data_IF_330282408302
#
_entry.id   IF_330282408302
#
_cell.length_a   1.000
_cell.length_b   1.000
_cell.length_c   1.000
_cell.angle_alpha   90.00
_cell.angle_beta   90.00
_cell.angle_gamma   90.00
#
_symmetry.space_group_name_H-M   'P 1'
#
loop_
_entity.id
_entity.type
_entity.pdbx_description
1 polymer ?
#
# COMPACT_ATOMS: atom_id res chain seq x y z
N UNK A 1 -7.33 27.41 -10.07
CA UNK A 1 -6.37 26.64 -10.45
C UNK A 1 -5.76 25.66 -9.61
N UNK A 2 -7.12 25.42 -8.51
CA UNK A 2 -6.58 25.10 -7.08
C UNK A 2 -7.38 23.90 -6.41
N UNK A 3 -8.47 23.53 -6.90
CA UNK A 3 -8.97 22.23 -6.50
C UNK A 3 -8.45 20.84 -6.28
N UNK A 4 -7.60 20.84 -7.24
CA UNK A 4 -7.48 19.26 -7.72
C UNK A 4 -6.11 18.60 -6.48
N UNK A 5 -5.42 19.56 -5.93
CA UNK A 5 -4.58 19.00 -5.05
C UNK A 5 -4.99 18.74 -3.38
N UNK A 6 -6.09 19.44 -3.31
CA UNK A 6 -6.97 18.85 -2.18
C UNK A 6 -7.88 17.65 -1.87
N UNK A 7 -8.04 17.28 -3.21
CA UNK A 7 -8.55 15.52 -3.30
C UNK A 7 -7.35 14.53 -3.95
N UNK A 8 -6.20 14.77 -3.83
CA UNK A 8 -5.08 14.44 -4.09
C UNK A 8 -4.30 13.26 -3.30
N UNK A 9 -4.15 13.92 -1.35
CA UNK A 9 -3.46 13.31 -0.19
C UNK A 9 -4.04 12.20 -0.05
N UNK A 10 -6.18 12.25 0.07
CA UNK A 10 -6.79 11.39 1.01
C UNK A 10 -6.81 9.97 -0.04
N UNK A 11 -7.19 10.53 -1.57
CA UNK A 11 -6.83 8.91 -2.34
C UNK A 11 -5.34 8.34 -2.51
N UNK A 12 -4.49 8.98 -2.05
CA UNK A 12 -2.79 8.24 -1.76
C UNK A 12 -3.10 7.65 -0.43
N UNK A 13 -3.34 8.03 0.89
CA UNK A 13 -3.41 7.39 2.11
C UNK A 13 -4.31 6.37 2.12
N UNK A 14 -5.60 6.05 1.30
CA UNK A 14 -6.67 5.34 0.97
C UNK A 14 -5.66 4.03 0.09
N UNK A 15 -5.14 4.48 -0.92
CA UNK A 15 -4.58 3.40 -1.80
C UNK A 15 -3.50 3.05 -0.80
N UNK A 16 -2.85 3.15 -0.13
CA UNK A 16 -2.17 2.59 0.67
C UNK A 16 -2.87 1.85 1.62
N UNK A 17 -3.51 1.87 2.33
CA UNK A 17 -4.51 1.23 3.13
C UNK A 17 -5.30 0.35 2.60
N UNK A 18 -5.63 0.04 1.38
CA UNK A 18 -6.19 -0.88 0.69
C UNK A 18 -5.53 -1.65 0.41
N UNK A 19 -4.12 -1.14 -0.20
CA UNK A 19 -2.95 -2.51 -0.64
C UNK A 19 -2.72 -3.17 0.57
N UNK A 20 -2.44 -2.38 1.92
CA UNK A 20 -2.31 -3.27 3.16
C UNK A 20 -3.08 -4.18 3.52
N UNK A 21 -4.76 -4.06 2.85
CA UNK A 21 -6.25 -4.95 3.58
C UNK A 21 -5.45 -5.73 2.31
N UNK A 22 -5.70 -5.66 1.10
CA UNK A 22 -5.41 -6.55 -0.23
C UNK A 22 -4.54 -7.70 0.28
N UNK A 23 -3.23 -6.82 0.93
CA UNK A 23 -2.25 -8.39 1.14
C UNK A 23 -2.82 -9.31 2.25
N UNK A 24 -3.30 -8.37 3.54
CA UNK A 24 -3.76 -9.09 4.04
C UNK A 24 -5.09 -10.27 3.97
N UNK A 25 -5.78 -10.11 2.77
CA UNK A 25 -6.64 -10.92 2.00
C UNK A 25 -5.92 -11.91 1.46
N UNK A 26 -4.74 -11.41 0.56
CA UNK A 26 -4.06 -12.14 -0.42
C UNK A 26 -3.42 -13.44 1.13
N UNK A 27 -2.86 -12.68 2.20
CA UNK A 27 -2.17 -13.87 3.02
C UNK A 27 -3.55 -14.95 3.71
N UNK A 28 -4.61 -14.80 3.70
CA UNK A 28 -5.40 -15.81 3.92
C UNK A 28 -6.12 -16.59 2.91
N UNK A 29 -5.97 -15.71 1.46
CA UNK A 29 -5.68 -16.76 0.03
C UNK A 29 -4.65 -17.70 -0.05
N UNK A 30 -3.49 -17.20 0.55
CA UNK A 30 -2.89 -18.22 0.34
C UNK A 30 -2.50 -19.48 1.80
N UNK A 31 -3.12 -18.94 2.82
CA UNK A 31 -3.12 -20.42 3.79
C UNK A 31 -4.47 -21.22 3.40
N UNK A 32 -5.04 -20.99 3.23
CA UNK A 32 -6.70 -21.61 2.06
C UNK A 32 -5.81 -22.70 1.24
N UNK A 33 -5.18 -21.84 0.29
CA UNK A 33 -4.45 -22.66 -0.99
C UNK A 33 -3.59 -23.64 -0.16
N UNK A 34 -2.81 -23.42 1.00
CA UNK A 34 -2.11 -24.21 1.59
C UNK A 34 -2.63 -25.65 2.00
N UNK A 35 -3.46 -25.28 2.63
CA UNK A 35 -4.48 -26.10 3.48
C UNK A 35 -5.40 -27.23 2.57
N UNK A 36 -6.15 -26.63 1.39
CA UNK A 36 -6.53 -27.02 0.50
C UNK A 36 -5.31 -28.44 0.00
N UNK A 37 -4.20 -27.78 -0.53
CA UNK A 37 -3.09 -28.60 -1.10
C UNK A 37 -2.17 -29.41 -0.49
N UNK A 38 -2.62 -29.24 1.25
CA UNK A 38 -2.45 -30.18 1.90
C UNK A 38 -3.16 -31.24 2.20
N UNK A 39 -3.98 -30.66 2.30
CA UNK A 39 -5.42 -32.22 1.86
C UNK A 39 -5.37 -33.17 0.36
N UNK A 40 -5.01 -31.99 -0.64
CA UNK A 40 -4.97 -33.01 -2.19
C UNK A 40 -3.82 -33.60 -1.53
N UNK A 41 -2.57 -33.29 -1.79
CA UNK A 41 -1.06 -33.78 -1.97
C UNK A 41 -0.88 -34.61 -0.63
N UNK A 42 -1.16 -34.78 0.42
CA UNK A 42 -1.03 -35.45 1.49
C UNK A 42 0.95 -35.17 2.22
N UNK A 43 1.30 -36.37 1.97
CA UNK A 43 3.12 -36.07 2.26
C UNK A 43 3.69 -35.16 1.37
N UNK A 44 2.84 -35.93 0.56
CA UNK A 44 3.52 -35.24 -1.20
C UNK A 44 3.67 -33.76 -1.05
N UNK A 45 2.84 -32.95 0.02
CA UNK A 45 3.22 -31.14 -0.15
C UNK A 45 4.49 -31.36 0.66
N UNK A 46 5.06 -32.20 1.76
CA UNK A 46 6.05 -31.68 2.53
C UNK A 46 7.42 -31.55 1.22
N UNK A 47 8.09 -30.61 1.44
CA UNK A 47 9.03 -30.27 0.20
C UNK A 47 9.08 -29.27 -0.59
N UNK A 48 9.82 -29.29 -1.43
CA UNK A 48 9.97 -27.98 -2.09
C UNK A 48 8.72 -27.31 -3.10
N UNK A 49 7.47 -27.98 -2.80
CA UNK A 49 6.24 -27.13 -3.13
C UNK A 49 5.55 -26.33 -2.18
N UNK A 50 5.97 -26.46 -0.43
CA UNK A 50 5.51 -25.99 0.27
C UNK A 50 6.80 -24.84 0.31
N UNK A 51 7.79 -25.08 0.24
CA UNK A 51 8.96 -24.15 0.35
C UNK A 51 8.43 -23.30 -0.96
N UNK A 52 8.07 -23.43 -1.60
CA UNK A 52 8.77 -22.44 -3.11
C UNK A 52 7.09 -21.47 -3.00
N UNK A 53 6.49 -22.23 -2.44
CA UNK A 53 4.90 -21.24 -1.92
C UNK A 53 5.02 -20.27 -1.14
N UNK A 54 5.31 -20.67 0.30
CA UNK A 54 5.98 -20.02 1.54
C UNK A 54 6.80 -18.47 1.04
N UNK A 55 7.49 -18.85 0.18
CA UNK A 55 8.69 -17.81 -0.38
C UNK A 55 8.31 -16.75 -1.11
N UNK A 56 7.52 -17.22 -2.14
CA UNK A 56 6.42 -16.46 -2.92
C UNK A 56 5.68 -15.65 -2.38
N UNK A 57 4.70 -16.34 -0.97
CA UNK A 57 3.96 -15.40 0.14
C UNK A 57 4.88 -14.38 0.45
N UNK A 58 5.98 -14.60 1.23
CA UNK A 58 7.08 -13.60 1.99
C UNK A 58 7.43 -13.12 0.67
N UNK A 59 8.24 -12.94 -0.29
CA UNK A 59 8.24 -11.69 -1.53
C UNK A 59 6.83 -10.61 -1.81
N UNK A 60 5.10 -11.46 -1.97
CA UNK A 60 4.68 -10.58 -1.43
C UNK A 60 3.88 -9.79 -0.94
N UNK A 61 4.24 -10.67 0.20
CA UNK A 61 4.05 -9.20 1.42
C UNK A 61 4.97 -8.25 1.78
N UNK A 62 6.13 -8.66 1.02
CA UNK A 62 7.24 -7.67 1.53
C UNK A 62 7.18 -6.46 0.21
N UNK A 63 6.75 -6.82 -0.58
CA UNK A 63 6.48 -6.32 -1.87
C UNK A 63 5.23 -4.80 -1.59
N UNK A 64 3.94 -5.58 -1.08
CA UNK A 64 2.97 -4.97 -0.65
C UNK A 64 2.96 -4.02 0.41
N UNK A 65 3.86 -4.27 1.52
CA UNK A 65 4.46 -3.04 2.74
C UNK A 65 5.07 -1.92 1.94
N UNK A 66 6.14 -2.48 1.08
CA UNK A 66 7.35 -1.40 0.36
C UNK A 66 6.06 -0.35 -0.16
N UNK A 67 5.25 -1.05 -0.78
CA UNK A 67 4.05 -0.10 -1.72
C UNK A 67 2.99 0.98 -1.02
N UNK A 68 2.47 0.28 0.16
CA UNK A 68 1.92 0.95 1.02
C UNK A 68 3.23 2.24 1.77
N UNK A 69 3.90 1.60 2.39
CA UNK A 69 5.25 2.58 2.54
C UNK A 69 5.35 3.64 2.13
N UNK A 70 5.45 3.44 0.55
CA UNK A 70 5.68 4.20 -0.99
C UNK A 70 4.41 5.31 -0.84
N UNK A 71 3.07 5.07 -0.76
CA UNK A 71 2.16 5.78 -0.84
C UNK A 71 2.04 6.37 0.31
N UNK A 72 2.07 6.49 1.85
CA UNK A 72 2.14 7.11 2.14
C UNK A 72 2.81 8.22 2.71
N UNK A 73 4.30 7.63 2.01
CA UNK A 73 5.31 8.93 1.60
C UNK A 73 4.88 10.27 0.69
N UNK A 74 4.09 9.36 -0.23
CA UNK A 74 3.89 10.52 -1.33
C UNK A 74 2.76 11.63 -0.72
N UNK A 75 2.03 10.78 0.14
CA UNK A 75 0.73 10.97 0.99
C UNK A 75 1.08 12.22 1.34
N UNK A 76 2.14 12.27 2.46
CA UNK A 76 2.73 13.25 2.99
C UNK A 76 3.48 14.15 2.37
N UNK A 77 4.19 14.02 1.57
CA UNK A 77 4.71 14.85 0.80
C UNK A 77 4.06 15.84 -0.09
N UNK A 78 2.86 15.30 -0.38
CA UNK A 78 1.64 15.93 -1.12
C UNK A 78 0.44 17.08 -0.46
N UNK A 79 0.74 16.42 1.16
CA UNK A 79 0.08 17.01 1.81
C UNK A 79 1.37 18.28 2.35
N UNK A 80 2.44 18.64 2.66
CA UNK A 80 3.16 19.58 2.83
C UNK A 80 3.36 20.20 1.87
N UNK A 81 3.43 19.82 0.31
CA UNK A 81 3.13 20.76 -0.67
C UNK A 81 1.72 21.57 -0.68
N UNK A 82 0.93 21.02 -0.13
CA UNK A 82 -0.52 21.87 -0.36
C UNK A 82 -0.32 22.75 0.65
N UNK A 83 0.13 22.70 2.21
CA UNK A 83 0.56 23.55 3.14
C UNK A 83 1.48 24.80 2.46
N UNK A 84 2.28 24.60 1.71
CA UNK A 84 3.49 25.23 1.44
C UNK A 84 2.81 26.09 0.34
N UNK A 85 1.94 25.15 -0.55
CA UNK A 85 1.27 26.79 -1.40
C UNK A 85 0.05 27.55 -1.08
N UNK A 86 -0.65 27.21 -0.16
CA UNK A 86 -1.55 27.95 1.07
C UNK A 86 -0.58 28.96 1.55
N UNK A 87 0.46 28.57 2.02
CA UNK A 87 1.31 29.30 2.80
C UNK A 87 1.88 30.49 1.97
N UNK A 88 2.26 30.08 0.71
CA UNK A 88 2.55 31.08 -0.02
C UNK A 88 1.41 32.48 -0.66
N UNK A 89 0.39 31.22 -0.87
CA UNK A 89 -0.80 32.27 -1.24
C UNK A 89 -0.95 33.44 -0.22
N UNK A 90 -1.05 32.77 0.99
CA UNK A 90 -1.45 34.16 1.74
C UNK A 90 -0.32 34.95 2.16
N UNK A 91 0.18 34.55 2.05
CA UNK A 91 1.82 36.12 1.87
C UNK A 91 1.96 36.50 0.83
N UNK A 92 1.43 36.08 -0.20
CA UNK A 92 1.55 37.31 -1.74
C UNK A 92 0.11 37.60 -1.62
N UNK A 93 -0.79 37.32 -0.81
CA UNK A 93 -2.07 37.97 -0.74
C UNK A 93 -1.76 39.37 0.43
N UNK A 94 -0.66 39.15 0.96
CA UNK A 94 -0.51 40.19 1.95
C UNK A 94 0.61 41.51 1.54
N UNK A 95 0.66 40.83 0.39
CA UNK A 95 2.11 41.91 -0.71
C UNK A 95 1.13 42.97 -1.50
N UNK A 96 -0.27 42.66 -1.75
CA UNK A 96 -0.89 43.28 -2.22
C UNK A 96 -2.66 44.02 -1.67
N UNK A 97 -2.30 43.91 -0.66
CA UNK A 97 -3.06 44.36 0.69
C UNK A 97 -2.84 45.88 1.25
#
# INVERSE_FOLDING_TARGET
MFDRIKYLPGAVSETGSNTTQLSQQMTALYETLQGKAKSICGDAWQGSASEAFQDREGKWQAAAAEFASAEARCGRATEESAQNAHATDIQCAGLFG
#
